data_IF_409628079746
#
_entry.id   IF_409628079746
#
_cell.length_a   1.000
_cell.length_b   1.000
_cell.length_c   1.000
_cell.angle_alpha   90.00
_cell.angle_beta   90.00
_cell.angle_gamma   90.00
#
_symmetry.space_group_name_H-M   'P 1'
#
loop_
_entity.id
_entity.type
_entity.pdbx_description
1 polymer ?
#
# COMPACT_ATOMS: atom_id res chain seq x y z
N UNK A 1 7.40 4.81 -9.04
CA UNK A 1 8.12 3.77 -8.61
C UNK A 1 10.12 4.52 -8.53
N UNK A 2 10.11 5.52 -9.39
CA UNK A 2 11.50 5.79 -9.34
C UNK A 2 12.10 6.24 -8.10
N UNK A 3 11.75 6.66 -7.37
CA UNK A 3 12.37 7.08 -6.01
C UNK A 3 12.68 6.01 -5.02
N UNK A 4 11.43 5.16 -4.79
CA UNK A 4 11.40 3.95 -4.25
C UNK A 4 12.49 2.98 -4.81
N UNK A 5 13.27 2.71 -5.93
CA UNK A 5 14.43 2.22 -6.63
C UNK A 5 15.20 3.02 -6.29
N UNK A 6 15.53 3.99 -6.71
CA UNK A 6 16.61 5.29 -5.83
C UNK A 6 17.07 4.53 -4.41
N UNK A 7 15.83 4.40 -3.16
CA UNK A 7 16.20 4.77 -2.12
C UNK A 7 16.49 3.06 -1.81
N UNK A 8 16.61 2.11 -2.52
CA UNK A 8 16.57 1.06 -2.35
C UNK A 8 15.83 0.27 -1.88
N UNK A 9 14.19 0.42 -1.83
CA UNK A 9 12.98 -0.26 -1.65
C UNK A 9 12.65 -0.98 -2.50
N UNK A 10 12.21 -0.72 -3.59
CA UNK A 10 12.37 -2.03 -5.01
C UNK A 10 13.13 -2.01 -5.91
N UNK A 11 13.29 -2.74 -6.59
CA UNK A 11 13.70 -3.33 -7.73
C UNK A 11 13.29 -3.02 -8.89
N UNK A 12 13.63 -2.70 -10.11
CA UNK A 12 13.16 -2.51 -11.79
C UNK A 12 13.63 -3.43 -12.56
N UNK A 13 13.07 -4.76 -12.95
CA UNK A 13 13.55 -5.37 -14.13
C UNK A 13 12.58 -5.12 -15.13
N UNK A 14 13.27 -5.38 -16.16
CA UNK A 14 12.40 -5.48 -17.60
C UNK A 14 11.61 -6.56 -17.75
N UNK A 15 10.43 -7.00 -18.37
CA UNK A 15 9.54 -7.95 -18.06
C UNK A 15 10.39 -8.59 -19.92
N UNK A 16 9.43 -9.47 -20.19
CA UNK A 16 9.88 -10.26 -21.63
C UNK A 16 9.63 -9.29 -22.46
N UNK A 17 8.82 -8.31 -22.52
CA UNK A 17 8.35 -7.43 -23.12
C UNK A 17 8.92 -6.06 -22.91
N UNK A 18 9.45 -5.40 -23.86
CA UNK A 18 10.17 -3.79 -22.93
C UNK A 18 9.29 -2.99 -22.83
N UNK A 19 8.20 -3.27 -22.61
CA UNK A 19 6.92 -2.10 -22.23
C UNK A 19 7.03 -2.82 -20.72
N UNK A 20 6.79 -3.55 -20.22
CA UNK A 20 6.91 -4.22 -18.89
C UNK A 20 8.01 -4.20 -18.39
N UNK A 21 7.64 -3.50 -16.75
CA UNK A 21 8.17 -3.47 -15.65
C UNK A 21 8.11 -4.13 -14.22
N UNK A 22 8.61 -5.35 -14.33
CA UNK A 22 8.39 -6.35 -12.73
C UNK A 22 9.09 -4.98 -12.30
N UNK A 23 8.33 -5.05 -10.55
CA UNK A 23 8.83 -4.20 -9.56
C UNK A 23 8.84 -5.35 -8.54
N UNK A 24 10.55 -5.41 -7.73
CA UNK A 24 10.20 -6.25 -6.67
C UNK A 24 10.60 -5.32 -5.84
N UNK A 25 10.08 -6.02 -4.42
CA UNK A 25 10.47 -5.48 -3.15
C UNK A 25 11.50 -6.12 -2.82
N UNK A 26 12.73 -5.36 -2.55
CA UNK A 26 13.96 -5.45 -2.09
C UNK A 26 14.03 -6.18 -0.61
N UNK A 27 15.62 -6.34 0.02
CA UNK A 27 15.85 -6.96 1.16
C UNK A 27 15.20 -5.79 2.17
N UNK A 28 15.85 -4.54 1.91
CA UNK A 28 15.93 -3.28 2.65
C UNK A 28 14.16 -2.73 2.93
N UNK A 29 13.90 -2.67 1.31
CA UNK A 29 12.43 -2.39 1.26
C UNK A 29 11.02 -3.48 2.36
N UNK A 30 11.48 -5.10 2.86
CA UNK A 30 11.03 -5.91 3.27
C UNK A 30 11.11 -5.55 4.84
N UNK A 31 12.39 -4.79 5.07
CA UNK A 31 12.41 -4.70 7.00
C UNK A 31 11.92 -3.38 6.73
N UNK A 32 12.47 -2.46 6.23
CA UNK A 32 11.59 -0.86 6.34
C UNK A 32 10.20 -1.15 5.95
N UNK A 33 9.18 -1.90 5.42
CA UNK A 33 7.45 -2.19 5.57
C UNK A 33 7.68 -2.68 7.08
N UNK A 34 8.58 -3.94 7.67
CA UNK A 34 8.04 -4.18 8.61
C UNK A 34 8.46 -3.58 9.92
N UNK A 35 8.81 -2.26 9.88
CA UNK A 35 9.21 -1.41 10.66
C UNK A 35 8.31 -0.37 10.48
N UNK A 36 7.58 -0.23 9.45
CA UNK A 36 6.23 0.69 9.16
C UNK A 36 5.30 -0.28 9.24
N UNK A 37 4.87 -0.96 9.24
CA UNK A 37 3.92 -2.09 9.69
C UNK A 37 3.10 -1.56 11.33
N UNK A 38 4.06 -2.02 12.29
CA UNK A 38 3.26 -1.53 13.53
C UNK A 38 2.44 -0.27 13.89
N UNK A 39 3.53 0.82 12.85
CA UNK A 39 3.23 2.69 12.72
C UNK A 39 1.81 2.03 12.27
N UNK A 40 1.72 1.78 11.57
CA UNK A 40 0.64 2.14 10.24
C UNK A 40 -0.61 1.32 11.16
N UNK A 41 -0.67 0.29 12.23
CA UNK A 41 -1.22 -0.86 12.58
C UNK A 41 -2.21 0.60 13.88
N UNK A 42 -1.69 0.87 14.58
CA UNK A 42 -1.47 2.10 15.45
C UNK A 42 -2.60 2.82 14.68
N UNK A 43 -2.46 3.24 14.00
CA UNK A 43 -3.16 4.71 13.10
C UNK A 43 -4.40 4.59 12.73
N UNK A 44 -3.98 2.86 11.85
CA UNK A 44 -5.56 2.27 12.09
C UNK A 44 -6.37 1.77 12.83
N UNK A 45 -5.58 1.69 13.84
CA UNK A 45 -6.43 1.38 15.51
C UNK A 45 -7.25 2.95 15.88
N UNK A 46 -6.68 3.64 15.64
CA UNK A 46 -6.59 4.85 15.97
C UNK A 46 -8.62 5.52 15.62
N UNK A 47 -8.04 4.95 13.86
CA UNK A 47 -9.86 5.50 13.11
C UNK A 47 -10.80 4.34 13.49
N UNK A 48 -10.25 3.27 14.00
CA UNK A 48 -11.55 2.33 14.74
C UNK A 48 -11.83 2.36 15.76
N UNK A 49 -11.03 2.80 16.66
CA UNK A 49 -11.53 3.47 17.85
C UNK A 49 -12.48 5.05 17.61
N UNK A 50 -11.81 5.69 16.97
CA UNK A 50 -12.47 7.13 16.71
C UNK A 50 -13.92 6.70 16.11
N UNK A 51 -14.23 5.91 15.27
CA UNK A 51 -15.32 5.73 14.00
C UNK A 51 -16.28 4.60 14.53
N UNK A 52 -15.77 3.77 15.59
CA UNK A 52 -16.31 2.53 15.55
C UNK A 52 -16.78 1.83 14.09
N UNK A 53 -17.33 0.52 14.46
CA UNK A 53 -17.40 -0.45 13.90
C UNK A 53 -18.30 0.08 12.51
N UNK A 54 -19.56 0.44 12.94
CA UNK A 54 -20.74 0.13 12.42
C UNK A 54 -19.73 1.47 10.74
N UNK A 55 -19.63 2.45 11.65
CA UNK A 55 -19.28 3.91 10.61
C UNK A 55 -17.98 3.54 9.58
N UNK A 56 -17.27 2.50 10.24
CA UNK A 56 -15.97 1.90 9.31
C UNK A 56 -16.44 1.18 8.18
N UNK A 57 -17.73 0.40 8.70
CA UNK A 57 -18.23 -0.35 7.74
C UNK A 57 -18.56 0.36 6.55
N UNK A 58 -19.59 1.08 7.23
CA UNK A 58 -20.56 2.15 5.30
C UNK A 58 -19.18 2.59 5.39
N UNK A 59 -18.03 3.45 5.71
CA UNK A 59 -16.45 3.71 4.99
C UNK A 59 -16.26 2.98 3.69
N UNK A 60 -16.05 1.98 4.25
CA UNK A 60 -15.25 0.88 3.54
C UNK A 60 -16.58 0.70 2.43
N UNK A 61 -17.40 0.22 2.36
CA UNK A 61 -18.40 0.17 1.53
C UNK A 61 -18.43 1.30 0.66
N UNK A 62 -18.29 2.52 1.01
CA UNK A 62 -18.41 3.81 0.38
C UNK A 62 -17.02 3.65 -0.97
N UNK A 63 -15.94 3.48 0.11
CA UNK A 63 -14.71 3.45 -0.81
C UNK A 63 -14.97 2.45 -1.93
N UNK A 64 -15.24 1.47 -1.93
CA UNK A 64 -15.39 -0.15 -2.92
C UNK A 64 -16.26 0.25 -3.96
N UNK A 65 -17.63 1.43 -4.00
CA UNK A 65 -18.11 1.74 -4.51
C UNK A 65 -17.46 2.41 -5.59
N UNK A 66 -16.39 3.45 -5.10
CA UNK A 66 -15.99 4.70 -5.90
C UNK A 66 -14.83 3.67 -6.69
N UNK A 67 -14.38 2.70 -6.11
CA UNK A 67 -13.37 2.06 -6.73
C UNK A 67 -14.17 1.39 -8.06
N UNK A 68 -15.31 0.72 -8.24
CA UNK A 68 -16.26 0.46 -8.98
C UNK A 68 -16.93 1.31 -10.64
N UNK A 69 -16.25 2.83 -9.59
CA UNK A 69 -17.17 4.04 -10.53
C UNK A 69 -15.76 4.25 -11.47
N UNK A 70 -14.14 4.48 -11.09
CA UNK A 70 -12.85 4.28 -11.85
C UNK A 70 -13.35 3.67 -13.16
N UNK A 71 -13.48 4.09 -14.51
CA UNK A 71 -13.71 2.94 -15.45
C UNK A 71 -12.02 4.03 -16.25
#
# INVERSE_FOLDING_TARGET
MRILARDGLVSLSRGSDRREHTVCVTQKGRETFSLATPLWEKSQTAVEETLGEDQLQMLRTLLSQLEEISI
#
